data_IF_854160552113
#
_entry.id   IF_854160552113
#
_cell.length_a   1.000
_cell.length_b   1.000
_cell.length_c   1.000
_cell.angle_alpha   90.00
_cell.angle_beta   90.00
_cell.angle_gamma   90.00
#
_symmetry.space_group_name_H-M   'P 1'
#
loop_
_entity.id
_entity.type
_entity.pdbx_description
1 polymer ?
#
# COMPACT_ATOMS: atom_id res chain seq x y z
N UNK A 1 2.96 -2.43 -30.16
CA UNK A 1 2.00 -2.49 -29.12
C UNK A 1 1.73 -1.63 -27.58
N UNK A 2 1.42 -0.68 -27.64
CA UNK A 2 1.62 0.08 -26.39
C UNK A 2 0.34 -0.32 -25.55
N UNK A 3 0.70 -1.31 -24.15
CA UNK A 3 -0.08 -1.49 -23.62
C UNK A 3 -0.76 -0.22 -22.82
N UNK A 4 -2.36 -0.30 -22.83
CA UNK A 4 -3.08 1.26 -21.85
C UNK A 4 -2.50 1.53 -20.61
N UNK A 5 -2.21 0.06 -19.93
CA UNK A 5 -1.64 0.19 -18.93
C UNK A 5 -0.39 0.63 -18.31
N UNK A 6 0.38 0.68 -19.09
CA UNK A 6 1.38 0.61 -19.18
C UNK A 6 2.01 2.02 -19.86
N UNK A 7 1.34 2.83 -20.02
CA UNK A 7 1.39 4.57 -20.70
C UNK A 7 2.35 5.27 -19.61
N UNK A 8 3.17 5.97 -20.04
CA UNK A 8 4.25 6.52 -19.07
C UNK A 8 2.93 7.77 -17.99
N UNK A 9 2.05 8.03 -18.37
CA UNK A 9 1.16 9.33 -17.81
C UNK A 9 0.56 7.91 -16.15
N UNK A 10 0.06 7.17 -17.01
CA UNK A 10 0.07 6.10 -15.61
C UNK A 10 0.22 5.57 -14.65
N UNK A 11 1.74 5.70 -15.30
CA UNK A 11 3.25 4.89 -14.17
C UNK A 11 3.16 6.17 -13.23
N UNK A 12 3.42 7.47 -13.61
CA UNK A 12 3.95 8.39 -12.80
C UNK A 12 2.72 8.65 -12.24
N UNK A 13 1.01 8.88 -12.54
CA UNK A 13 0.69 8.08 -11.74
C UNK A 13 -0.07 7.21 -10.39
N UNK A 14 0.50 6.23 -10.61
CA UNK A 14 0.46 5.17 -9.66
C UNK A 14 1.87 5.19 -9.02
N UNK A 15 2.73 5.88 -9.22
CA UNK A 15 4.00 6.38 -8.44
C UNK A 15 3.82 7.09 -7.36
N UNK A 16 2.94 8.37 -7.85
CA UNK A 16 2.31 9.45 -7.26
C UNK A 16 1.80 9.01 -6.19
N UNK A 17 0.26 8.68 -6.03
CA UNK A 17 0.04 7.66 -5.22
C UNK A 17 0.32 6.68 -4.46
N UNK A 18 1.04 6.15 -4.91
CA UNK A 18 1.95 5.02 -4.25
C UNK A 18 3.05 5.71 -3.30
N UNK A 19 3.32 6.37 -3.90
CA UNK A 19 4.60 7.05 -2.81
C UNK A 19 3.57 8.33 -1.37
N UNK A 20 1.97 8.67 -2.28
CA UNK A 20 2.01 9.17 -1.05
C UNK A 20 1.02 8.56 -0.07
N UNK A 21 0.82 7.21 -0.61
CA UNK A 21 0.28 6.21 0.75
C UNK A 21 1.50 5.67 1.48
N UNK A 22 2.56 5.07 1.19
CA UNK A 22 3.92 5.14 2.03
C UNK A 22 4.31 6.00 2.62
N UNK A 23 4.43 7.41 2.36
CA UNK A 23 4.55 8.98 3.05
C UNK A 23 3.66 8.61 4.16
N UNK A 24 2.37 8.64 3.83
CA UNK A 24 1.31 8.54 5.34
C UNK A 24 2.05 7.80 6.39
N UNK A 25 1.34 6.37 5.50
CA UNK A 25 2.56 5.15 6.96
C UNK A 25 3.26 5.27 7.41
N UNK A 26 4.46 5.61 6.42
CA UNK A 26 5.67 5.83 7.39
C UNK A 26 5.60 7.23 8.11
N UNK A 27 4.82 8.24 8.00
CA UNK A 27 4.76 8.97 9.25
C UNK A 27 3.84 8.70 10.66
N UNK A 28 3.11 7.93 10.45
CA UNK A 28 2.34 7.48 11.70
C UNK A 28 3.79 5.96 12.34
N UNK A 29 4.31 5.55 11.65
CA UNK A 29 5.29 4.78 12.03
C UNK A 29 5.98 5.43 12.39
N UNK A 30 6.61 6.81 12.08
CA UNK A 30 7.86 7.94 12.86
C UNK A 30 7.43 8.07 14.11
N UNK A 31 6.34 9.06 14.19
CA UNK A 31 5.21 8.87 15.59
C UNK A 31 5.17 7.91 16.76
N UNK A 32 5.23 6.83 15.95
CA UNK A 32 5.15 5.63 17.48
C UNK A 32 7.25 5.41 17.24
N UNK A 33 7.78 5.19 16.11
CA UNK A 33 9.22 5.28 16.93
C UNK A 33 9.82 6.57 17.95
N UNK A 34 9.40 7.54 17.73
CA UNK A 34 9.94 8.49 18.49
C UNK A 34 9.12 8.14 19.90
N UNK A 35 7.81 7.59 19.87
CA UNK A 35 7.25 7.18 21.67
C UNK A 35 7.97 6.30 22.03
N UNK A 36 7.86 5.40 21.24
CA UNK A 36 8.53 4.06 21.71
C UNK A 36 7.72 3.18 22.89
N UNK A 37 6.02 3.41 22.44
CA UNK A 37 5.90 2.70 23.54
C UNK A 37 4.59 1.74 23.63
N UNK A 38 4.69 0.40 23.93
CA UNK A 38 3.58 -0.70 23.75
C UNK A 38 2.00 0.37 22.89
N UNK A 39 1.47 0.49 23.96
CA UNK A 39 0.43 1.60 23.75
C UNK A 39 0.03 2.21 22.94
N UNK A 40 1.05 2.69 21.68
CA UNK A 40 1.44 3.27 20.48
C UNK A 40 1.41 2.53 19.56
N UNK A 41 1.80 1.07 19.40
CA UNK A 41 1.74 0.32 18.29
C UNK A 41 0.37 0.25 17.62
N UNK A 42 -1.20 0.60 17.86
CA UNK A 42 -2.02 1.17 17.51
C UNK A 42 -2.03 2.31 16.24
N UNK A 43 -1.06 2.76 16.12
CA UNK A 43 -0.79 4.31 15.19
C UNK A 43 -0.05 3.20 14.08
N UNK A 44 0.53 2.05 14.39
CA UNK A 44 0.67 0.86 12.78
C UNK A 44 -0.51 0.76 12.19
N UNK A 45 -1.54 0.53 12.99
CA UNK A 45 -3.23 -0.02 12.62
C UNK A 45 -4.04 0.95 11.85
N UNK A 46 -3.49 2.49 12.56
CA UNK A 46 -4.26 3.59 12.15
C UNK A 46 -3.63 4.10 10.72
N UNK A 47 -2.01 4.00 10.64
CA UNK A 47 -1.23 4.28 9.18
C UNK A 47 -1.45 3.33 8.01
N UNK A 48 -2.09 1.96 8.61
CA UNK A 48 -2.32 0.92 7.34
C UNK A 48 -3.88 1.12 7.08
N UNK A 49 -4.97 1.98 7.92
CA UNK A 49 -5.97 2.53 7.16
C UNK A 49 -5.73 3.73 6.54
N UNK A 50 -4.78 4.66 7.01
CA UNK A 50 -4.78 5.96 6.39
C UNK A 50 -4.41 5.57 4.57
N UNK A 51 -2.98 4.99 5.00
CA UNK A 51 -2.35 3.87 3.61
C UNK A 51 -3.81 3.65 3.13
N UNK A 52 -4.46 3.08 3.25
CA UNK A 52 -5.58 2.28 2.62
C UNK A 52 -6.19 3.36 1.58
N UNK A 53 -6.91 4.45 2.58
CA UNK A 53 -7.27 5.31 2.35
C UNK A 53 -7.18 6.33 0.91
N UNK A 54 -5.94 6.11 1.12
CA UNK A 54 -5.28 6.43 -0.52
C UNK A 54 -5.27 6.09 -1.29
N UNK A 55 -5.39 4.79 -1.49
CA UNK A 55 -5.29 3.82 -2.00
C UNK A 55 -6.97 3.37 -2.81
N UNK A 56 -7.35 3.78 -1.81
CA UNK A 56 -9.26 4.14 -1.98
C UNK A 56 -9.71 5.22 -2.66
N UNK A 57 -9.26 6.28 -2.06
CA UNK A 57 -9.06 7.51 -2.97
C UNK A 57 -8.96 7.06 -4.75
N UNK A 58 -7.68 6.94 -4.95
CA UNK A 58 -6.79 6.32 -6.03
C UNK A 58 -7.94 5.78 -7.17
N UNK A 59 -8.43 4.79 -6.17
CA UNK A 59 -9.57 3.85 -6.90
C UNK A 59 -10.76 4.94 -7.22
N UNK A 60 -11.48 5.81 -6.51
CA UNK A 60 -12.58 6.03 -6.45
C UNK A 60 -12.43 7.51 -7.55
N UNK A 61 -11.50 7.80 -7.72
CA UNK A 61 -10.73 8.56 -9.06
C UNK A 61 -10.69 8.33 -10.49
N UNK A 62 -10.99 7.28 -10.45
CA UNK A 62 -10.80 6.01 -11.75
C UNK A 62 -12.65 6.37 -12.49
N UNK A 63 -13.52 5.46 -11.32
CA UNK A 63 -14.23 5.65 -11.79
C UNK A 63 -15.09 6.70 -13.04
N UNK A 64 -14.73 8.20 -12.84
CA UNK A 64 -15.69 8.99 -13.64
C UNK A 64 -14.07 9.08 -14.57
N UNK A 65 -13.18 8.27 -14.69
CA UNK A 65 -12.69 8.59 -16.08
C UNK A 65 -13.23 7.13 -17.70
N UNK A 66 -12.79 8.12 -18.68
CA UNK A 66 -13.97 7.82 -19.72
C UNK A 66 -12.77 6.66 -20.35
N UNK A 67 -12.07 6.17 -20.21
CA UNK A 67 -11.32 5.03 -20.76
C UNK A 67 -11.09 3.82 -19.52
N UNK A 68 -10.64 4.19 -18.29
CA UNK A 68 -10.20 3.42 -16.92
C UNK A 68 -11.62 2.29 -16.28
N UNK A 69 -12.20 3.99 -15.86
CA UNK A 69 -13.98 3.46 -15.43
C UNK A 69 -14.75 2.35 -16.48
N UNK A 70 -14.84 2.45 -17.78
CA UNK A 70 -14.81 0.94 -18.32
C UNK A 70 -15.21 -0.21 -18.16
N UNK A 71 -14.68 -0.46 -17.65
CA UNK A 71 -13.83 -1.97 -16.72
C UNK A 71 -13.60 -2.01 -15.45
N UNK A 72 -14.26 -2.45 -14.37
CA UNK A 72 -13.62 -2.75 -13.28
C UNK A 72 -12.30 -4.00 -12.91
N UNK A 73 -12.02 -4.85 -13.97
CA UNK A 73 -10.98 -5.45 -14.29
C UNK A 73 -10.03 -3.97 -13.98
N UNK A 74 -10.27 -3.14 -15.32
CA UNK A 74 -8.73 -2.35 -15.88
C UNK A 74 -8.44 -1.27 -14.28
N UNK A 75 -9.79 -0.67 -13.54
CA UNK A 75 -9.84 -0.39 -12.56
C UNK A 75 -9.19 -1.10 -10.82
N UNK A 76 -9.32 -2.18 -11.32
CA UNK A 76 -8.76 -3.22 -10.25
C UNK A 76 -7.31 -3.75 -10.20
N UNK A 77 -6.54 -3.90 -11.68
CA UNK A 77 -5.77 -3.92 -12.14
C UNK A 77 -4.53 -2.47 -12.05
N UNK A 78 -5.48 -1.63 -11.85
CA UNK A 78 -4.56 -0.15 -11.77
C UNK A 78 -4.50 0.45 -10.47
N UNK A 79 -5.47 0.00 -9.39
CA UNK A 79 -5.24 0.06 -8.54
C UNK A 79 -4.66 -1.08 -7.45
N UNK A 80 -4.50 -2.10 -8.09
CA UNK A 80 -3.44 -3.06 -7.31
C UNK A 80 -2.00 -2.77 -7.51
N UNK A 81 -1.55 -1.57 -8.71
CA UNK A 81 -0.24 -1.60 -9.24
C UNK A 81 0.26 -0.44 -8.17
N UNK A 82 -0.66 0.34 -8.34
CA UNK A 82 -0.56 1.56 -6.99
C UNK A 82 -0.62 0.86 -6.07
N UNK A 83 -1.30 0.30 -5.50
CA UNK A 83 -1.53 -0.67 -4.13
C UNK A 83 0.34 -1.29 -4.20
N UNK A 84 0.88 -1.65 -4.85
CA UNK A 84 2.33 -2.96 -4.90
C UNK A 84 3.33 -1.94 -4.84
N UNK A 85 3.01 -0.84 -5.59
CA UNK A 85 4.21 0.28 -5.54
C UNK A 85 4.45 1.00 -3.98
N UNK A 86 2.91 1.43 -3.38
CA UNK A 86 3.15 1.70 -2.29
C UNK A 86 3.32 0.90 -1.14
N UNK A 87 2.90 -0.76 -1.36
CA UNK A 87 3.32 -1.32 -0.31
C UNK A 87 5.45 -1.35 -0.30
N UNK A 88 6.02 -1.66 -1.59
CA UNK A 88 7.19 -1.49 -1.95
C UNK A 88 8.02 -0.46 -0.97
N UNK A 89 7.41 0.69 -1.55
CA UNK A 89 8.23 1.97 -0.72
C UNK A 89 8.01 2.44 0.75
N UNK A 90 6.33 1.54 1.27
CA UNK A 90 6.28 1.74 2.90
C UNK A 90 7.22 1.06 3.43
N UNK A 91 7.45 -0.24 2.87
CA UNK A 91 8.83 -1.56 3.29
C UNK A 91 10.33 -0.52 3.28
N UNK A 92 10.33 -0.15 2.38
CA UNK A 92 11.61 0.47 2.07
C UNK A 92 11.85 0.99 3.37
N UNK A 93 10.62 2.50 3.25
CA UNK A 93 10.81 3.02 4.42
C UNK A 93 11.26 2.90 5.83
N UNK A 94 9.85 1.67 5.86
CA UNK A 94 10.32 1.11 7.22
C UNK A 94 11.46 0.79 7.59
N UNK A 95 11.85 -0.03 7.20
CA UNK A 95 13.57 -0.10 7.17
C UNK A 95 14.33 0.83 7.11
N UNK A 96 14.35 1.79 6.58
CA UNK A 96 15.46 2.91 6.86
C UNK A 96 14.76 4.02 8.19
N UNK A 97 13.72 3.61 8.30
CA UNK A 97 13.43 4.58 9.55
C UNK A 97 13.48 3.48 10.47
N UNK A 98 13.21 2.67 10.91
CA UNK A 98 13.74 1.79 11.96
C UNK A 98 15.44 1.47 12.54
N UNK A 99 16.46 1.45 10.89
CA UNK A 99 17.71 1.55 11.14
C UNK A 99 18.35 3.15 11.66
N UNK A 100 17.69 4.41 11.27
CA UNK A 100 17.81 5.76 12.00
C UNK A 100 17.38 5.55 13.22
N UNK A 101 15.96 5.17 13.97
CA UNK A 101 15.86 5.15 15.19
C UNK A 101 17.14 4.29 16.38
N UNK A 102 17.02 3.07 15.57
CA UNK A 102 17.40 1.86 16.06
C UNK A 102 19.16 1.30 15.41
N UNK A 103 20.32 1.90 15.64
CA UNK A 103 21.33 1.65 15.14
C UNK A 103 21.92 0.77 15.31
N UNK A 104 21.91 -0.61 14.32
CA UNK A 104 22.47 -1.76 14.45
C UNK A 104 21.14 -2.70 14.97
N UNK A 105 20.38 -3.38 13.73
CA UNK A 105 19.72 -4.71 13.72
C UNK A 105 19.99 -6.13 14.66
N UNK A 106 21.28 -5.81 14.45
CA UNK A 106 21.43 -7.38 15.45
C UNK A 106 22.42 -7.24 16.65
N UNK A 107 22.22 -6.16 16.91
CA UNK A 107 23.11 -5.63 18.24
C UNK A 107 22.07 -5.98 19.45
N UNK A 108 22.42 -7.21 20.42
CA UNK A 108 21.52 -7.74 21.32
C UNK A 108 22.30 -6.64 22.15
N UNK A 109 20.79 -5.82 22.69
CA UNK A 109 20.55 -4.88 24.03
C UNK A 109 20.70 -5.89 25.19
N UNK A 110 20.95 -5.64 26.20
CA UNK A 110 21.01 -6.25 27.17
C UNK A 110 19.79 -5.93 28.11
N UNK A 111 18.80 -6.87 28.49
CA UNK A 111 17.42 -6.88 28.90
C UNK A 111 16.20 -5.88 29.21
N UNK A 112 16.81 -4.58 28.53
CA UNK A 112 15.48 -3.86 28.47
C UNK A 112 14.46 -3.36 27.98
N UNK A 113 13.48 -3.99 28.06
CA UNK A 113 12.41 -4.09 26.46
C UNK A 113 12.99 -2.85 25.71
N UNK A 114 12.44 -3.26 24.33
CA UNK A 114 12.85 -2.00 22.96
C UNK A 114 11.78 -1.22 23.16
N UNK A 115 10.40 -1.66 23.75
CA UNK A 115 9.38 -1.04 23.90
C UNK A 115 8.92 -0.81 24.96
N UNK A 116 8.84 0.32 25.32
CA UNK A 116 8.77 0.41 27.16
C UNK A 116 7.14 -0.01 27.09
N UNK A 117 6.27 -0.52 28.50
CA UNK A 117 5.65 -0.95 28.88
C UNK A 117 5.05 -2.39 28.44
N UNK A 118 5.37 -2.87 27.72
CA UNK A 118 5.19 -4.01 26.79
C UNK A 118 4.67 -5.28 28.16
N UNK A 119 3.52 -6.21 27.96
CA UNK A 119 3.72 -7.32 28.58
C UNK A 119 4.67 -8.38 28.43
N UNK A 120 5.15 -9.11 29.41
CA UNK A 120 6.02 -10.34 29.76
C UNK A 120 5.65 -11.35 28.25
N UNK A 121 4.49 -11.27 27.68
CA UNK A 121 4.37 -12.20 26.59
C UNK A 121 4.49 -11.68 25.27
N UNK A 122 4.69 -9.92 25.48
CA UNK A 122 4.74 -9.46 23.77
C UNK A 122 6.06 -7.95 24.20
N UNK A 123 6.93 -8.78 24.64
CA UNK A 123 8.09 -8.12 25.30
C UNK A 123 9.24 -8.31 24.16
N UNK A 124 9.06 -7.28 23.30
CA UNK A 124 10.46 -7.22 22.16
C UNK A 124 11.58 -6.68 23.02
N UNK A 125 12.51 -7.78 23.09
CA UNK A 125 13.66 -7.87 23.26
C UNK A 125 14.70 -7.59 22.39
N UNK A 126 14.69 -7.47 21.06
CA UNK A 126 15.61 -7.35 19.88
C UNK A 126 14.90 -6.49 19.14
N UNK A 127 15.80 -5.63 18.35
CA UNK A 127 15.28 -4.69 17.47
C UNK A 127 14.78 -5.52 16.26
N UNK A 128 15.13 -6.62 15.43
CA UNK A 128 14.95 -7.04 14.54
C UNK A 128 13.43 -7.75 14.80
N UNK A 129 13.00 -8.34 15.90
CA UNK A 129 11.45 -8.38 16.18
C UNK A 129 10.60 -7.10 15.76
N UNK A 130 10.81 -6.12 16.43
CA UNK A 130 10.58 -4.78 16.25
C UNK A 130 10.04 -4.65 14.49
N UNK A 131 11.71 -4.37 14.07
CA UNK A 131 11.78 -4.38 12.57
C UNK A 131 10.30 -5.34 11.91
N UNK A 132 10.65 -7.02 12.38
CA UNK A 132 10.03 -7.77 11.44
C UNK A 132 8.31 -7.51 11.92
N UNK A 133 7.81 -7.38 12.90
CA UNK A 133 6.39 -6.88 12.99
C UNK A 133 5.77 -5.66 12.12
N UNK A 134 7.03 -4.13 11.74
CA UNK A 134 6.62 -2.91 11.26
C UNK A 134 6.54 -3.49 9.85
N UNK A 135 7.57 -4.32 9.39
CA UNK A 135 7.48 -5.18 7.99
C UNK A 135 6.44 -5.50 8.03
N UNK A 136 5.58 -6.78 8.91
CA UNK A 136 4.48 -7.24 8.85
C UNK A 136 3.11 -6.42 8.28
N UNK A 137 2.94 -5.28 9.44
CA UNK A 137 2.01 -4.15 9.20
C UNK A 137 2.12 -3.14 7.65
N UNK A 138 3.68 -3.21 7.24
CA UNK A 138 4.13 -2.28 5.75
C UNK A 138 3.68 -2.98 5.13
N UNK A 139 3.93 -4.26 4.78
CA UNK A 139 3.70 -5.24 3.64
C UNK A 139 2.80 -5.85 3.94
N UNK A 140 2.24 -6.64 4.81
CA UNK A 140 1.12 -7.90 4.48
C UNK A 140 -0.36 -6.74 4.80
N UNK A 141 -0.43 -6.30 6.02
CA UNK A 141 -1.60 -5.40 6.63
C UNK A 141 -2.41 -4.24 5.85
N UNK A 142 -0.96 -3.42 5.00
CA UNK A 142 -1.32 -2.92 3.84
C UNK A 142 -1.44 -3.33 2.78
N UNK A 143 -0.95 -4.47 2.35
CA UNK A 143 -1.64 -5.34 1.38
C UNK A 143 -2.85 -5.86 1.33
N UNK A 144 -3.35 -6.43 2.13
CA UNK A 144 -4.52 -7.01 2.73
C UNK A 144 -5.53 -5.85 2.59
N UNK A 145 -5.70 -5.26 3.28
CA UNK A 145 -6.72 -4.05 3.60
C UNK A 145 -6.77 -3.34 2.19
N UNK A 146 -5.59 -2.91 1.77
CA UNK A 146 -5.74 -2.39 0.40
C UNK A 146 -6.18 -2.35 -0.94
N UNK A 147 -6.43 -4.25 -0.88
CA UNK A 147 -6.65 -5.24 -1.92
C UNK A 147 -7.70 -5.35 -1.87
N UNK A 148 -8.23 -5.12 -0.20
CA UNK A 148 -9.66 -5.73 -0.19
C UNK A 148 -10.58 -4.01 -0.58
N UNK A 149 -10.07 -3.31 -0.45
CA UNK A 149 -10.90 -1.62 -0.69
C UNK A 149 -10.53 -1.31 -1.57
N UNK A 150 -9.48 -1.92 -2.63
CA UNK A 150 -9.47 -1.89 -4.45
C UNK A 150 -10.15 -2.74 -4.76
N UNK A 151 -10.95 -3.83 -4.34
CA UNK A 151 -12.05 -4.82 -4.84
C UNK A 151 -13.25 -4.37 -4.48
N UNK A 152 -13.41 -3.64 -3.43
CA UNK A 152 -14.87 -2.88 -2.93
C UNK A 152 -15.49 -1.48 -4.09
N UNK A 153 -14.08 -0.88 -3.98
CA UNK A 153 -14.24 0.67 -4.95
C UNK A 153 -14.31 -0.02 -6.40
N UNK A 154 -13.88 -1.10 -7.26
CA UNK A 154 -14.27 -1.20 -8.30
C UNK A 154 -14.95 -1.93 -8.98
N UNK A 155 -15.79 -2.82 -7.97
CA UNK A 155 -16.80 -3.33 -8.29
C UNK A 155 -18.04 -2.51 -7.51
N UNK A 156 -18.30 -2.76 -5.86
CA UNK A 156 -19.15 -1.52 -5.97
C UNK A 156 -19.35 -0.11 -6.09
N UNK A 157 -18.32 0.57 -6.19
CA UNK A 157 -18.29 2.00 -6.54
C UNK A 157 -18.76 1.97 -7.90
N UNK A 158 -18.90 1.17 -8.88
CA UNK A 158 -19.79 1.15 -10.06
C UNK A 158 -21.12 1.05 -9.88
N UNK A 159 -22.00 2.35 -10.05
CA UNK A 159 -23.42 1.83 -10.19
C UNK A 159 -24.18 1.23 -11.31
N UNK A 160 -23.32 0.81 -12.44
CA UNK A 160 -24.14 0.45 -13.24
C UNK A 160 -23.11 -0.90 -14.04
N UNK A 161 -22.87 -1.52 -12.95
CA UNK A 161 -22.29 -3.13 -13.78
C UNK A 161 -22.36 -3.49 -14.94
N UNK A 162 -23.65 -3.79 -15.19
CA UNK A 162 -24.58 -4.71 -16.43
C UNK A 162 -23.89 -3.95 -17.77
N UNK A 163 -23.26 -3.15 -17.76
CA UNK A 163 -22.28 -2.47 -19.38
C UNK A 163 -20.26 -3.18 -19.08
N UNK A 164 -20.54 -3.72 -18.40
CA UNK A 164 -18.86 -3.77 -18.36
C UNK A 164 -18.46 -4.94 -19.14
N UNK A 165 -17.93 -4.32 -20.39
CA UNK A 165 -17.19 -3.97 -21.29
C UNK A 165 -16.53 -5.28 -21.33
N UNK A 166 -16.06 -6.82 -21.92
CA UNK A 166 -14.51 -7.18 -21.25
C UNK A 166 -13.90 -6.09 -22.25
N UNK A 167 -12.34 -6.24 -21.78
CA UNK A 167 -11.54 -5.80 -21.66
C UNK A 167 -10.73 -6.29 -23.27
N UNK A 168 -10.95 -5.01 -24.06
CA UNK A 168 -10.95 -5.03 -25.55
C UNK A 168 -9.54 -4.90 -25.62
N UNK A 169 -8.53 -6.21 -25.79
CA UNK A 169 -7.51 -6.48 -25.96
C UNK A 169 -7.43 -6.05 -27.24
N UNK A 170 -7.35 -4.58 -28.07
CA UNK A 170 -7.28 -4.24 -29.11
C UNK A 170 -7.43 -5.42 -30.63
N UNK A 171 -8.25 -5.79 -31.15
CA UNK A 171 -8.60 -6.66 -32.02
C UNK A 171 -8.15 -5.64 -33.82
N UNK A 172 -7.29 -4.82 -33.81
CA UNK A 172 -7.40 -4.04 -34.84
C UNK A 172 -6.49 -4.95 -35.75
N UNK A 173 -5.59 -6.29 -35.30
CA UNK A 173 -4.76 -7.21 -36.59
C UNK A 173 -5.25 -7.49 -37.17
N UNK A 174 -6.75 -6.99 -38.02
CA UNK A 174 -7.22 -7.94 -39.25
C UNK A 174 -7.77 -6.89 -40.30
N UNK A 175 -7.76 -5.84 -39.68
CA UNK A 175 -7.77 -4.89 -41.04
C UNK A 175 -6.86 -3.93 -42.40
N UNK A 176 -5.52 -4.43 -41.54
CA UNK A 176 -4.40 -4.07 -42.29
C UNK A 176 -3.77 -5.11 -43.26
N UNK A 177 -4.55 -5.91 -43.71
CA UNK A 177 -4.72 -6.98 -44.71
C UNK A 177 -5.77 -6.66 -45.83
N UNK A 178 -5.27 -5.37 -46.57
CA UNK A 178 -6.10 -5.40 -48.18
C UNK A 178 -5.65 -4.35 -49.08
#
# INVERSE_FOLDING_TARGET
>A
MKNPLYDRAHIKEYLLFGSIAALVFTAFLVVFLIDNKYENMFLLFVGSVAFSLVIAIHGYMQINRRHEGKSAVRMLLSSHLTLIIGVVLSTIFSIVATLIFFGGLTNVKPSDAIVENAHTTSEVNEPGGLLLMILVYAAIVNFAVGAFLSVLISYAGKRNQTKDKPAELDNDIHLARK
#
